data_IF_705570954445
#
_entry.id   IF_705570954445
#
_cell.length_a   1.000
_cell.length_b   1.000
_cell.length_c   1.000
_cell.angle_alpha   90.00
_cell.angle_beta   90.00
_cell.angle_gamma   90.00
#
_symmetry.space_group_name_H-M   'P 1'
#
loop_
_entity.id
_entity.type
_entity.pdbx_description
1 polymer ?
#
# COMPACT_ATOMS: atom_id res chain seq x y z
N UNK A 1 -8.97 -14.67 5.35
CA UNK A 1 -9.43 -14.91 3.87
C UNK A 1 -9.36 -15.83 3.31
N UNK A 2 -9.99 -16.50 2.49
CA UNK A 2 -9.88 -18.11 2.27
C UNK A 2 -8.98 -17.98 1.00
N UNK A 3 -7.49 -18.05 1.55
CA UNK A 3 -6.35 -18.55 -0.04
C UNK A 3 -6.81 -19.76 -0.51
N UNK A 4 -7.70 -20.99 -0.07
CA UNK A 4 -8.03 -21.82 -0.45
C UNK A 4 -8.68 -21.74 -2.18
N UNK A 5 -9.79 -20.94 -2.56
CA UNK A 5 -10.52 -20.31 -3.03
C UNK A 5 -9.41 -18.96 -4.37
N UNK A 6 -9.59 -19.59 -5.42
CA UNK A 6 -9.12 -18.50 -6.44
C UNK A 6 -9.32 -16.85 -6.35
N UNK A 7 -10.42 -16.59 -5.71
CA UNK A 7 -10.74 -15.28 -5.40
C UNK A 7 -9.95 -14.92 -4.46
N UNK A 8 -10.24 -15.55 -3.13
CA UNK A 8 -9.24 -15.68 -2.17
C UNK A 8 -7.91 -15.27 -2.34
N UNK A 9 -7.00 -15.98 -3.20
CA UNK A 9 -5.71 -15.51 -3.30
C UNK A 9 -5.63 -13.85 -4.53
N UNK A 10 -6.18 -13.92 -5.24
CA UNK A 10 -5.98 -12.53 -5.76
C UNK A 10 -6.97 -11.46 -4.79
N UNK A 11 -7.58 -11.34 -3.63
CA UNK A 11 -7.90 -10.75 -2.63
C UNK A 11 -7.07 -10.51 -1.54
N UNK A 12 -6.28 -11.20 -1.45
CA UNK A 12 -5.09 -11.58 -0.48
C UNK A 12 -3.81 -10.68 -1.22
N UNK A 13 -3.73 -11.00 -2.43
CA UNK A 13 -2.26 -10.33 -3.00
C UNK A 13 -2.96 -9.14 -2.82
N UNK A 14 -3.81 -8.87 -3.38
CA UNK A 14 -4.69 -6.88 -3.52
C UNK A 14 -4.47 -6.00 -2.18
N UNK A 15 -5.04 -7.10 -1.11
CA UNK A 15 -4.77 -6.50 0.18
C UNK A 15 -3.66 -6.11 0.30
N UNK A 16 -2.56 -7.69 0.52
CA UNK A 16 -0.92 -7.41 0.50
C UNK A 16 -0.42 -6.25 0.02
N UNK A 17 -0.25 -6.26 -1.52
CA UNK A 17 0.06 -4.94 -2.13
C UNK A 17 -0.62 -3.38 -1.56
N UNK A 18 -1.59 -3.16 -1.27
CA UNK A 18 -2.05 -2.11 -0.54
C UNK A 18 -1.19 -1.70 0.87
N UNK A 19 -1.23 -3.01 1.62
CA UNK A 19 -0.86 -2.67 3.05
C UNK A 19 0.98 -2.57 3.04
N UNK A 20 1.56 -3.20 2.34
CA UNK A 20 2.83 -3.83 2.30
C UNK A 20 3.80 -2.07 1.74
N UNK A 21 3.10 -2.12 0.01
CA UNK A 21 3.70 -1.35 -0.55
C UNK A 21 3.13 0.40 -0.60
N UNK A 22 1.22 0.19 0.17
CA UNK A 22 1.13 1.50 -0.01
C UNK A 22 0.55 2.11 -1.50
N UNK A 23 0.20 1.12 -2.14
CA UNK A 23 -0.13 1.33 -3.40
C UNK A 23 -1.88 1.89 -3.40
N UNK A 24 -2.35 3.01 -4.11
CA UNK A 24 -3.50 3.08 -4.39
C UNK A 24 -4.77 2.12 -5.26
N UNK A 25 -5.87 2.30 -4.85
CA UNK A 25 -6.46 1.08 -5.50
C UNK A 25 -6.18 1.44 -6.95
N UNK A 26 -6.55 2.59 -7.55
CA UNK A 26 -6.42 2.43 -9.14
C UNK A 26 -5.22 2.14 -9.52
N UNK A 27 -3.99 2.32 -9.05
CA UNK A 27 -2.53 2.23 -9.17
C UNK A 27 -2.68 0.08 -9.18
N UNK A 28 -2.85 -0.36 -7.99
CA UNK A 28 -3.18 -1.56 -8.23
C UNK A 28 -4.15 -2.43 -9.30
N UNK A 29 -4.84 -1.60 -9.71
CA UNK A 29 -6.06 -2.46 -10.71
C UNK A 29 -5.52 -2.05 -12.00
N UNK A 30 -4.12 -1.29 -11.90
CA UNK A 30 -3.58 -1.06 -13.54
C UNK A 30 -2.14 -1.92 -13.57
N UNK A 31 -1.83 -2.53 -12.18
CA UNK A 31 -0.56 -3.43 -12.44
C UNK A 31 -0.86 -4.23 -13.89
N UNK A 32 0.50 -4.27 -14.55
CA UNK A 32 0.35 -5.33 -15.46
C UNK A 32 1.96 -6.63 -14.96
N UNK A 33 1.63 -7.11 -15.53
CA UNK A 33 3.28 -8.34 -15.72
C UNK A 33 4.33 -7.42 -16.13
N UNK A 34 4.34 -6.42 -16.80
CA UNK A 34 5.93 -5.97 -17.09
C UNK A 34 6.20 -4.90 -15.91
N UNK A 35 5.12 -4.22 -15.12
CA UNK A 35 5.55 -3.53 -13.64
C UNK A 35 6.94 -4.59 -12.80
N UNK A 36 6.29 -5.88 -12.59
CA UNK A 36 7.33 -6.99 -12.42
C UNK A 36 8.13 -7.08 -12.80
N UNK A 37 9.59 -6.20 -12.18
CA UNK A 37 10.75 -7.13 -12.55
C UNK A 37 11.79 -8.02 -11.28
N UNK A 38 11.06 -8.97 -12.03
CA UNK A 38 11.42 -10.46 -10.76
C UNK A 38 13.15 -10.60 -10.13
N UNK A 39 14.01 -10.28 -11.42
CA UNK A 39 15.04 -10.07 -10.94
C UNK A 39 16.12 -9.41 -10.25
N UNK A 40 15.66 -8.24 -10.39
CA UNK A 40 15.43 -6.83 -9.63
C UNK A 40 14.85 -6.91 -8.27
N UNK A 41 13.80 -7.48 -7.97
CA UNK A 41 12.96 -7.49 -7.34
C UNK A 41 12.49 -6.27 -7.14
N UNK A 42 11.62 -5.40 -7.99
CA UNK A 42 11.27 -4.36 -7.73
C UNK A 42 10.01 -4.46 -8.58
N UNK A 43 8.61 -3.52 -7.96
CA UNK A 43 7.81 -3.15 -8.86
C UNK A 43 7.84 -1.61 -9.56
N UNK A 44 7.95 -1.44 -10.53
CA UNK A 44 7.94 -0.60 -11.35
C UNK A 44 6.71 0.14 -12.08
N UNK A 45 6.27 1.29 -12.34
CA UNK A 45 4.95 1.77 -12.59
C UNK A 45 4.80 3.05 -12.61
N UNK A 46 3.94 3.50 -13.39
CA UNK A 46 3.58 5.06 -13.05
C UNK A 46 2.22 4.89 -12.63
N UNK A 47 1.95 6.16 -11.40
CA UNK A 47 1.42 6.47 -10.57
C UNK A 47 0.18 7.15 -11.28
N UNK A 48 -1.10 6.65 -10.99
CA UNK A 48 -2.30 7.65 -11.75
C UNK A 48 -2.85 8.62 -11.40
N UNK A 49 -2.49 9.06 -10.47
CA UNK A 49 -2.62 10.41 -9.66
C UNK A 49 -1.85 11.35 -9.83
N UNK A 50 -0.52 11.36 -10.30
CA UNK A 50 0.52 12.32 -9.97
C UNK A 50 1.34 11.94 -11.45
N UNK A 51 0.91 11.06 -12.35
CA UNK A 51 1.96 10.61 -13.57
C UNK A 51 3.08 10.27 -13.14
N UNK A 52 3.86 10.59 -11.88
CA UNK A 52 5.11 9.98 -11.87
C UNK A 52 5.43 8.19 -11.49
N UNK A 53 7.06 8.48 -12.40
CA UNK A 53 7.32 6.97 -12.28
C UNK A 53 7.86 6.61 -10.52
N UNK A 54 7.36 5.13 -10.53
CA UNK A 54 7.49 4.99 -9.08
C UNK A 54 8.25 3.69 -9.31
N UNK A 55 9.44 2.91 -8.42
CA UNK A 55 10.16 2.17 -8.36
C UNK A 55 9.85 1.58 -6.43
N UNK A 56 9.50 0.38 -6.45
CA UNK A 56 9.64 -0.31 -5.43
C UNK A 56 9.66 -1.33 -4.89
N UNK A 57 10.67 -1.50 -3.80
CA UNK A 57 11.33 -2.72 -3.41
C UNK A 57 9.80 -4.22 -3.54
N UNK A 58 10.40 -5.27 -4.19
CA UNK A 58 9.22 -6.25 -4.24
C UNK A 58 9.79 -6.74 -3.06
N UNK A 59 8.97 -6.65 -1.94
CA UNK A 59 9.07 -7.23 -1.03
C UNK A 59 8.69 -9.49 -0.79
N UNK A 60 9.35 -10.18 -1.06
CA UNK A 60 8.87 -11.79 -0.69
C UNK A 60 7.59 -11.88 -0.16
N UNK A 61 7.25 -11.77 0.75
CA UNK A 61 5.67 -11.78 1.13
C UNK A 61 4.81 -11.36 -0.61
N UNK A 62 4.84 -10.23 -0.73
CA UNK A 62 4.24 -9.37 -1.36
C UNK A 62 4.73 -10.47 -3.02
N UNK A 63 5.75 -10.89 -3.09
CA UNK A 63 6.11 -11.41 -4.54
C UNK A 63 5.42 -12.99 -4.54
N UNK A 64 5.22 -13.56 -3.82
CA UNK A 64 4.55 -14.88 -3.28
C UNK A 64 3.37 -14.77 -3.07
N UNK A 65 2.99 -14.03 -2.92
CA UNK A 65 1.06 -13.31 -2.97
C UNK A 65 0.85 -13.41 -4.14
N UNK A 66 1.48 -12.28 -5.16
CA UNK A 66 1.11 -12.42 -6.33
C UNK A 66 1.33 -13.50 -7.26
N UNK A 67 2.41 -14.36 -7.13
CA UNK A 67 2.76 -15.84 -7.87
C UNK A 67 1.74 -16.51 -7.32
N UNK A 68 1.28 -16.66 -6.56
CA UNK A 68 0.10 -17.46 -6.30
C UNK A 68 -1.12 -17.03 -6.61
N UNK A 69 -1.38 -15.74 -6.75
CA UNK A 69 -2.47 -15.24 -7.48
C UNK A 69 -2.60 -15.54 -8.90
N UNK A 70 -1.33 -15.89 -9.69
CA UNK A 70 -1.08 -15.71 -10.71
C UNK A 70 -1.04 -17.03 -11.35
N UNK A 71 -1.04 -18.29 -10.59
CA UNK A 71 -0.47 -19.46 -10.95
C UNK A 71 -1.72 -20.32 -10.45
N UNK A 72 -2.52 -19.66 -9.81
CA UNK A 72 -3.67 -20.75 -8.68
C UNK A 72 -5.25 -19.90 -8.53
N UNK A 73 -5.38 -18.31 -8.83
CA UNK A 73 -5.96 -17.60 -8.26
C UNK A 73 -6.55 -17.59 -9.83
N UNK A 74 -5.87 -16.43 -10.93
CA UNK A 74 -6.25 -15.80 -12.06
C UNK A 74 -6.92 -16.45 -13.08
N UNK A 75 -8.17 -16.69 -13.58
CA UNK A 75 -8.79 -16.68 -14.58
C UNK A 75 -8.04 -16.53 -15.89
N UNK A 76 -8.36 -17.57 -16.81
CA UNK A 76 -7.52 -18.00 -17.73
C UNK A 76 -8.68 -16.40 -19.39
N UNK A 77 -7.80 -15.09 -18.72
CA UNK A 77 -8.10 -14.33 -19.88
C UNK A 77 -6.64 -13.71 -20.79
N UNK A 78 -7.15 -13.24 -21.94
CA UNK A 78 -6.21 -12.46 -22.61
C UNK A 78 -6.64 -11.29 -22.25
N UNK A 79 -5.26 -10.70 -21.14
CA UNK A 79 -5.64 -9.11 -20.29
C UNK A 79 -3.73 -8.68 -20.14
N UNK A 80 -3.16 -8.05 -20.25
CA UNK A 80 -1.96 -7.85 -19.56
C UNK A 80 -1.76 -7.56 -18.07
N UNK A 81 -3.08 -7.70 -17.58
CA UNK A 81 -3.49 -7.10 -16.03
C UNK A 81 -3.14 -8.00 -15.52
N UNK A 82 -2.60 -7.91 -13.98
CA UNK A 82 -2.36 -8.92 -13.34
C UNK A 82 -3.31 -9.38 -12.22
N UNK A 83 -4.77 -8.44 -12.36
CA UNK A 83 -5.94 -8.76 -11.26
C UNK A 83 -6.92 -8.57 -12.60
N UNK A 84 -7.72 -9.50 -12.13
CA UNK A 84 -9.09 -9.58 -13.26
C UNK A 84 -10.44 -9.55 -12.22
N UNK A 85 -11.51 -9.47 -12.24
CA UNK A 85 -12.53 -9.93 -12.07
C UNK A 85 -12.80 -11.51 -11.95
N UNK A 86 -13.68 -12.25 -10.54
CA UNK A 86 -13.79 -13.36 -10.66
C UNK A 86 -15.43 -13.59 -10.80
N UNK A 87 -15.83 -13.30 -11.40
CA UNK A 87 -17.45 -13.14 -11.73
C UNK A 87 -17.38 -12.50 -13.74
N UNK A 88 -18.27 -13.36 -13.85
CA UNK A 88 -18.44 -13.31 -15.69
C UNK A 88 -19.10 -11.92 -15.91
N UNK A 89 -18.72 -11.49 -16.67
CA UNK A 89 -17.50 -11.67 -17.78
C UNK A 89 -16.01 -11.56 -16.91
N UNK A 90 -15.01 -12.22 -16.88
CA UNK A 90 -13.42 -12.38 -16.41
C UNK A 90 -12.82 -11.25 -17.40
N UNK A 91 -12.98 -10.03 -16.83
CA UNK A 91 -12.63 -8.93 -17.61
C UNK A 91 -11.53 -8.03 -16.65
N UNK A 92 -10.45 -7.54 -16.89
CA UNK A 92 -10.07 -6.77 -15.77
C UNK A 92 -10.71 -5.72 -15.26
N UNK A 93 -10.52 -4.83 -14.15
CA UNK A 93 -11.35 -4.49 -13.20
C UNK A 93 -11.59 -2.75 -13.86
N UNK A 94 -12.81 -2.29 -14.43
CA UNK A 94 -13.16 -1.63 -14.70
C UNK A 94 -13.14 0.06 -13.76
N UNK A 95 -13.10 0.87 -14.18
CA UNK A 95 -12.61 2.35 -13.57
C UNK A 95 -13.82 2.55 -12.09
N UNK A 96 -15.02 2.14 -12.70
CA UNK A 96 -16.29 2.16 -11.20
C UNK A 96 -15.79 0.94 -10.50
N UNK A 97 -15.00 0.25 -11.23
CA UNK A 97 -15.10 -1.28 -9.86
C UNK A 97 -14.00 -0.66 -8.68
N UNK A 98 -14.63 -0.47 -7.61
CA UNK A 98 -14.38 -0.05 -6.53
C UNK A 98 -13.88 -1.22 -5.60
N UNK A 99 -12.43 -1.27 -5.55
CA UNK A 99 -11.54 -1.80 -4.51
C UNK A 99 -11.07 -1.53 -3.44
N UNK A 100 -11.86 -0.51 -2.64
CA UNK A 100 -11.89 -0.10 -1.65
C UNK A 100 -13.34 -0.77 -1.03
N UNK A 101 -14.35 -0.79 -1.34
CA UNK A 101 -15.37 -2.17 -1.16
C UNK A 101 -14.90 -3.39 -0.76
N UNK A 102 -14.08 -4.08 -1.58
CA UNK A 102 -13.80 -5.01 -1.29
C UNK A 102 -12.30 -5.24 0.33
N UNK A 103 -11.32 -4.07 0.36
CA UNK A 103 -10.77 -4.37 1.52
C UNK A 103 -12.19 -3.89 2.76
N UNK A 104 -13.08 -3.03 2.50
CA UNK A 104 -14.29 -3.02 3.18
C UNK A 104 -14.77 -4.34 3.98
N UNK A 105 -15.24 -5.25 2.72
CA UNK A 105 -15.39 -6.26 3.43
C UNK A 105 -14.30 -7.12 4.14
N UNK A 106 -13.52 -7.14 3.91
CA UNK A 106 -12.52 -7.63 4.37
C UNK A 106 -12.47 -6.99 6.01
N UNK A 107 -12.46 -5.94 6.06
CA UNK A 107 -12.34 -5.05 7.52
C UNK A 107 -13.71 -5.53 7.99
N UNK A 108 -14.91 -5.64 7.44
CA UNK A 108 -16.02 -6.55 9.10
C UNK A 108 -15.95 -7.77 8.70
N UNK A 109 -15.72 -8.75 8.00
CA UNK A 109 -14.86 -10.08 8.38
C UNK A 109 -14.05 -10.34 9.10
N UNK A 110 -13.39 -9.22 9.68
CA UNK A 110 -12.42 -9.35 10.70
C UNK A 110 -12.69 -8.45 12.14
N UNK A 111 -14.45 -8.31 11.67
CA UNK A 111 -14.45 -7.54 13.17
C UNK A 111 -13.61 -6.31 13.47
N UNK A 112 -12.97 -5.54 12.34
CA UNK A 112 -12.10 -4.50 12.50
C UNK A 112 -13.16 -3.62 12.87
N UNK A 113 -13.22 -2.44 14.15
CA UNK A 113 -13.75 -1.23 14.35
C UNK A 113 -14.44 -0.25 13.20
N UNK A 114 -15.02 -0.11 12.36
CA UNK A 114 -15.56 1.16 11.45
C UNK A 114 -15.99 2.04 12.07
N UNK A 115 -15.28 2.69 13.11
CA UNK A 115 -15.59 4.05 13.72
C UNK A 115 -14.83 5.28 13.02
N UNK A 116 -15.33 6.10 12.94
CA UNK A 116 -14.45 7.59 12.07
C UNK A 116 -14.76 7.75 10.75
N UNK A 117 -13.81 9.26 10.20
CA UNK A 117 -14.16 9.75 8.74
C UNK A 117 -13.37 8.91 7.93
N UNK A 118 -12.28 8.54 7.97
CA UNK A 118 -11.01 7.90 7.15
C UNK A 118 -11.71 6.12 7.10
N UNK A 119 -11.98 5.42 6.44
CA UNK A 119 -12.39 4.15 5.90
C UNK A 119 -11.88 2.79 4.87
N UNK A 120 -11.10 2.39 4.86
CA UNK A 120 -10.08 1.60 3.80
C UNK A 120 -9.32 1.60 3.43
N UNK A 121 -8.92 1.63 2.01
CA UNK A 121 -7.54 2.29 1.85
C UNK A 121 -6.85 3.54 2.54
N UNK A 122 -7.60 4.33 2.68
CA UNK A 122 -6.65 5.16 3.20
C UNK A 122 -6.48 5.52 4.88
N UNK A 123 -6.77 4.10 5.17
CA UNK A 123 -7.17 3.61 6.45
C UNK A 123 -5.76 2.81 6.72
N UNK A 124 -5.32 1.82 5.84
CA UNK A 124 -4.28 1.07 5.36
C UNK A 124 -3.27 1.90 5.33
N UNK A 125 -2.71 3.35 4.57
CA UNK A 125 -1.94 3.94 4.05
C UNK A 125 -1.31 4.79 5.72
N UNK A 126 -2.37 5.06 6.15
CA UNK A 126 -2.41 5.71 7.94
C UNK A 126 -1.56 5.29 8.84
N UNK A 127 -2.20 3.70 8.54
CA UNK A 127 -1.21 2.40 9.53
C UNK A 127 0.23 2.47 9.40
N UNK A 128 0.06 2.22 7.70
CA UNK A 128 1.62 1.66 6.89
C UNK A 128 2.57 3.41 7.69
N UNK A 129 2.09 4.09 7.26
CA UNK A 129 2.19 5.80 7.54
C UNK A 129 3.14 5.61 8.93
N UNK A 130 2.07 5.33 10.09
CA UNK A 130 2.69 5.66 11.63
C UNK A 130 3.84 4.56 11.77
N UNK A 131 3.47 3.38 11.26
CA UNK A 131 4.69 2.31 11.51
C UNK A 131 6.02 2.45 11.01
N UNK A 132 5.94 3.31 9.69
CA UNK A 132 7.29 3.80 9.28
C UNK A 132 7.63 5.09 10.41
N UNK A 133 7.15 6.20 10.77
CA UNK A 133 7.84 6.82 11.71
C UNK A 133 7.93 6.31 12.94
N UNK A 134 7.14 5.39 13.66
CA UNK A 134 7.32 4.28 14.71
C UNK A 134 8.95 3.65 14.58
N UNK A 135 9.53 3.85 13.53
CA UNK A 135 10.81 3.40 13.12
C UNK A 135 11.58 4.12 12.27
N UNK A 136 11.43 4.97 12.61
CA UNK A 136 12.09 6.55 12.39
C UNK A 136 12.78 6.74 10.70
N UNK A 137 12.21 6.10 9.74
CA UNK A 137 12.05 6.33 8.62
C UNK A 137 11.83 7.71 8.36
N UNK A 138 12.79 8.75 7.61
CA UNK A 138 12.24 10.21 7.18
C UNK A 138 11.36 10.23 6.70
N UNK A 139 10.58 11.61 7.06
CA UNK A 139 8.90 12.00 6.49
C UNK A 139 9.56 12.25 4.97
N UNK A 140 10.83 12.79 4.44
CA UNK A 140 10.34 12.30 2.86
C UNK A 140 10.31 11.00 2.02
N UNK A 141 10.73 10.92 2.57
CA UNK A 141 11.19 8.76 2.10
C UNK A 141 9.78 8.21 2.44
N UNK A 142 8.95 8.44 3.51
CA UNK A 142 7.21 8.15 3.87
C UNK A 142 6.75 8.84 3.16
N UNK A 143 6.54 10.24 2.61
CA UNK A 143 6.10 11.03 1.47
C UNK A 143 6.21 10.54 -0.05
N UNK A 144 7.19 9.85 -0.38
CA UNK A 144 7.49 9.55 -1.47
C UNK A 144 7.15 7.74 -1.62
N UNK A 145 6.70 6.72 -1.04
CA UNK A 145 6.14 5.90 -1.16
C UNK A 145 4.81 6.04 -0.95
N UNK A 146 4.39 6.89 0.21
CA UNK A 146 2.75 7.21 -0.12
C UNK A 146 2.31 7.75 -1.05
N UNK A 147 3.11 8.81 -2.06
CA UNK A 147 2.82 9.13 -2.80
C UNK A 147 2.14 10.55 -2.76
N UNK A 148 3.02 11.76 -2.24
CA UNK A 148 2.72 13.45 -2.23
C UNK A 148 1.47 13.18 -1.70
N UNK A 149 1.39 13.13 0.14
CA UNK A 149 -0.05 13.29 0.81
C UNK A 149 -0.89 14.43 0.10
N UNK A 150 -2.42 14.07 0.34
CA UNK A 150 -3.32 15.19 0.78
C UNK A 150 -2.93 15.68 1.44
N UNK A 151 -2.78 17.03 1.29
CA UNK A 151 -2.25 18.38 1.87
C UNK A 151 -2.73 18.37 3.50
N UNK A 152 -3.74 17.39 3.82
CA UNK A 152 -4.48 17.48 5.14
C UNK A 152 -3.97 16.63 6.17
N UNK A 153 -3.21 15.67 5.41
CA UNK A 153 -2.89 14.43 6.37
C UNK A 153 -1.13 14.81 6.93
N UNK A 154 -0.37 15.90 6.13
CA UNK A 154 1.35 15.92 6.53
C UNK A 154 1.11 16.84 7.83
N UNK A 155 -0.11 17.51 7.99
CA UNK A 155 -0.28 18.45 9.16
C UNK A 155 0.49 17.58 10.66
N UNK A 156 -0.70 16.26 10.37
CA UNK A 156 -0.79 15.05 11.67
C UNK A 156 0.29 14.71 12.34
N UNK A 157 1.42 14.66 10.74
CA UNK A 157 2.81 13.47 11.00
C UNK A 157 3.64 14.68 11.20
N UNK A 158 3.63 16.34 10.60
CA UNK A 158 4.69 16.86 11.37
C UNK A 158 4.54 17.40 12.73
N UNK A 159 3.01 17.06 13.34
CA UNK A 159 2.76 17.63 14.59
C UNK A 159 3.06 16.25 15.61
N UNK A 160 3.40 15.33 15.28
CA UNK A 160 3.78 14.04 15.62
C UNK A 160 5.49 14.22 15.86
N UNK A 161 6.14 14.58 14.85
CA UNK A 161 7.39 14.97 14.57
C UNK A 161 7.59 16.09 15.46
N UNK A 162 6.98 17.21 15.62
CA UNK A 162 7.50 18.47 16.74
C UNK A 162 7.17 18.01 18.82
N UNK A 163 6.04 16.88 18.66
CA UNK A 163 5.62 16.47 19.85
C UNK A 163 7.33 15.72 20.51
N UNK A 164 7.35 14.59 19.41
CA UNK A 164 8.33 13.54 19.33
C UNK A 164 10.06 14.68 19.74
N UNK A 165 10.36 15.46 19.16
CA UNK A 165 11.34 16.63 19.35
C UNK A 165 10.91 17.25 20.49
N UNK A 166 10.53 17.69 21.30
CA UNK A 166 9.85 18.18 22.42
C UNK A 166 10.11 17.08 23.71
N UNK A 167 9.48 15.95 23.56
CA UNK A 167 10.45 14.57 24.42
C UNK A 167 11.92 14.23 24.27
N UNK A 168 12.49 15.07 23.07
CA UNK A 168 13.97 14.94 23.29
C UNK A 168 14.64 16.04 23.93
N UNK A 169 15.06 15.94 25.53
CA UNK A 169 15.51 16.75 26.38
C UNK A 169 17.04 16.88 26.30
N UNK A 170 17.59 17.22 25.41
CA UNK A 170 18.76 17.37 24.50
C UNK A 170 19.15 18.32 25.19
N UNK A 171 19.87 18.62 26.72
CA UNK A 171 20.36 19.41 27.50
C UNK A 171 21.35 20.14 26.93
N UNK A 172 20.56 21.78 26.82
CA UNK A 172 21.88 22.35 25.51
C UNK A 172 22.81 22.46 26.53
N UNK A 173 24.08 22.04 27.62
CA UNK A 173 24.73 22.10 28.50
C UNK A 173 26.15 21.40 27.53
N UNK A 174 26.31 20.21 26.83
CA UNK A 174 27.03 18.90 26.58
C UNK A 174 27.60 19.57 24.77
N UNK A 175 27.29 20.70 24.22
CA UNK A 175 28.25 20.91 23.26
C UNK A 175 29.39 22.23 23.02
N UNK A 176 29.44 22.21 24.41
CA UNK A 176 30.52 23.71 24.69
C UNK A 176 31.77 23.03 25.25
N UNK A 177 32.45 21.98 25.52
CA UNK A 177 33.46 20.82 25.83
C UNK A 177 34.38 19.85 25.92
N UNK A 178 34.44 20.03 24.13
CA UNK A 178 35.27 19.44 23.18
C UNK A 178 36.10 20.88 22.51
N UNK A 179 37.12 21.17 23.80
CA UNK A 179 38.22 21.82 23.07
C UNK A 179 39.51 20.82 23.04
#
# INVERSE_FOLDING_TARGET
>A
MDRGSPKGKRDYAIILIACRLGLRCTDIKNLCFENFNWTEKKLCFTQSKTGQPMELPLVPDVGLAVIDCLKYGRPKVDSSRIFVRHTAPFLPFAEGDHLDQLIRAYMVKAHIPMRGKHRGMHSLRHTMASVLLEKDTPLPVISDIIGHLDTNSTAVYLKVDMERLEECPLDFEEVIHLG
#
